data_IF_387923735483
#
_entry.id   IF_387923735483
#
_cell.length_a   1.000
_cell.length_b   1.000
_cell.length_c   1.000
_cell.angle_alpha   90.00
_cell.angle_beta   90.00
_cell.angle_gamma   90.00
#
_symmetry.space_group_name_H-M   'P 1'
#
loop_
_entity.id
_entity.type
_entity.pdbx_description
1 polymer ?
#
# COMPACT_ATOMS: atom_id res chain seq x y z
N UNK A 1 9.39 4.02 -3.22
CA UNK A 1 8.42 3.27 -4.33
C UNK A 1 7.95 4.70 -4.96
N UNK A 2 7.75 4.62 -6.54
CA UNK A 2 7.48 5.80 -7.11
C UNK A 2 6.06 5.97 -8.15
N UNK A 3 5.42 6.68 -8.26
CA UNK A 3 4.28 6.98 -9.13
C UNK A 3 4.93 7.09 -10.45
N UNK A 4 4.62 5.93 -11.82
CA UNK A 4 5.01 6.16 -12.91
C UNK A 4 4.07 5.50 -14.19
N UNK A 5 3.63 6.77 -14.80
CA UNK A 5 2.68 6.23 -15.52
C UNK A 5 1.13 6.22 -14.90
N UNK A 6 0.55 4.97 -15.29
CA UNK A 6 -0.82 4.04 -14.32
C UNK A 6 -0.20 3.08 -13.03
N UNK A 7 1.16 3.10 -12.85
CA UNK A 7 1.45 2.45 -12.23
C UNK A 7 2.63 2.54 -11.03
N UNK A 8 3.43 1.67 -10.97
CA UNK A 8 4.46 2.06 -9.18
C UNK A 8 5.74 1.15 -10.09
N UNK A 9 6.77 1.74 -9.91
CA UNK A 9 7.96 1.63 -10.01
C UNK A 9 8.67 1.95 -8.31
N UNK A 10 10.49 1.42 -8.12
CA UNK A 10 11.17 1.55 -7.64
C UNK A 10 12.49 2.29 -7.95
N UNK A 11 12.99 3.49 -7.77
CA UNK A 11 13.74 4.27 -8.22
C UNK A 11 14.40 4.66 -6.74
N UNK A 12 15.87 5.06 -7.27
CA UNK A 12 16.44 5.58 -6.34
C UNK A 12 16.14 6.92 -5.28
N UNK A 13 16.03 6.87 -4.42
CA UNK A 13 15.34 7.90 -3.24
C UNK A 13 15.39 9.24 -3.55
N UNK A 14 14.55 10.17 -4.09
CA UNK A 14 14.92 11.69 -3.74
C UNK A 14 13.68 12.13 -3.11
N UNK A 15 13.64 12.45 -2.17
CA UNK A 15 12.81 13.54 -0.86
C UNK A 15 11.95 14.68 -1.26
N UNK A 16 12.98 14.98 -3.01
CA UNK A 16 12.49 16.32 -3.05
C UNK A 16 10.94 15.74 -4.19
N UNK A 17 11.40 14.62 -4.96
CA UNK A 17 10.12 14.17 -5.97
C UNK A 17 9.17 13.84 -5.54
N UNK A 18 7.82 14.70 -5.47
CA UNK A 18 6.39 14.47 -5.15
C UNK A 18 6.06 13.29 -5.60
N UNK A 19 6.25 12.07 -6.65
CA UNK A 19 6.14 10.87 -7.00
C UNK A 19 6.38 9.46 -5.99
N UNK A 20 7.66 10.21 -5.52
CA UNK A 20 7.61 9.29 -4.28
C UNK A 20 7.42 9.41 -3.04
N UNK A 21 6.68 10.51 -2.61
CA UNK A 21 6.26 10.57 -1.71
C UNK A 21 4.40 10.10 -1.57
N UNK A 22 3.88 9.60 -0.22
CA UNK A 22 2.78 9.04 -0.35
C UNK A 22 2.22 9.24 0.68
N UNK A 23 0.77 9.77 1.14
CA UNK A 23 -0.33 9.59 2.07
C UNK A 23 -0.69 8.61 2.37
N UNK A 24 -0.77 8.02 3.91
CA UNK A 24 -1.79 7.30 3.56
C UNK A 24 -3.14 8.08 4.41
N UNK A 25 -4.28 7.30 3.81
CA UNK A 25 -5.68 7.64 4.43
C UNK A 25 -6.45 6.84 5.27
N UNK A 26 -6.48 7.22 6.18
CA UNK A 26 -7.21 5.79 7.21
C UNK A 26 -8.53 5.58 6.91
N UNK A 27 -9.00 4.34 6.32
CA UNK A 27 -10.69 3.69 6.76
C UNK A 27 -10.59 3.40 8.45
N UNK A 28 -12.67 3.34 8.33
CA UNK A 28 -12.74 2.85 9.49
C UNK A 28 -12.15 1.39 10.20
N UNK A 29 -12.10 1.20 8.98
CA UNK A 29 -11.81 -0.62 9.30
C UNK A 29 -10.02 -1.14 9.26
N UNK A 30 -9.12 0.21 9.84
CA UNK A 30 -8.00 0.04 10.14
C UNK A 30 -6.98 -0.13 8.59
N UNK A 31 -7.60 -0.74 7.11
CA UNK A 31 -6.81 -0.27 6.05
C UNK A 31 -6.85 1.15 5.88
N UNK A 32 -5.64 1.07 4.96
CA UNK A 32 -5.33 2.62 4.62
C UNK A 32 -5.36 2.85 3.02
N UNK A 33 -5.88 3.64 2.74
CA UNK A 33 -5.56 4.32 1.36
C UNK A 33 -4.24 5.15 0.97
N UNK A 34 -3.10 4.23 -0.24
CA UNK A 34 -2.03 4.83 -0.30
C UNK A 34 -2.02 5.47 -1.57
N UNK A 35 -2.02 6.82 -1.09
CA UNK A 35 -2.36 8.47 -2.33
C UNK A 35 -0.85 8.81 -2.38
N UNK A 36 -0.48 9.00 -3.99
CA UNK A 36 0.36 9.36 -4.10
C UNK A 36 0.38 10.80 -3.88
N UNK A 37 1.30 12.03 -3.60
CA UNK A 37 1.34 13.30 -3.23
C UNK A 37 1.43 14.05 -4.42
N UNK A 38 2.31 13.58 -6.04
CA UNK A 38 2.44 13.84 -6.82
C UNK A 38 1.26 13.63 -7.70
N UNK A 39 0.63 12.97 -7.91
CA UNK A 39 -0.04 12.87 -9.20
C UNK A 39 -1.69 12.90 -8.47
N UNK A 40 -1.53 12.89 -7.38
CA UNK A 40 -2.88 12.73 -6.28
C UNK A 40 -3.65 11.27 -6.31
N UNK A 41 -3.38 10.34 -7.32
CA UNK A 41 -4.26 9.03 -7.46
C UNK A 41 -3.78 7.96 -6.47
N UNK A 42 -4.88 7.10 -6.18
CA UNK A 42 -4.35 5.91 -5.39
C UNK A 42 -4.23 4.85 -5.79
N UNK A 43 -3.32 3.94 -5.12
CA UNK A 43 -2.75 2.58 -5.45
C UNK A 43 -4.02 1.44 -5.13
N UNK A 44 -4.09 0.70 -6.18
CA UNK A 44 -5.08 -0.01 -6.53
C UNK A 44 -4.64 -1.34 -6.90
N UNK A 45 -5.28 -2.38 -5.96
CA UNK A 45 -4.97 -4.23 -6.50
C UNK A 45 -6.27 -5.11 -7.13
N UNK A 46 -7.30 -5.28 -8.43
CA UNK A 46 -8.12 -5.85 -8.93
C UNK A 46 -8.14 -7.13 -7.94
N UNK A 47 -9.58 -7.14 -7.06
CA UNK A 47 -9.93 -7.86 -6.33
C UNK A 47 -9.63 -9.74 -7.22
N UNK A 48 -10.45 -9.40 -8.30
CA UNK A 48 -10.17 -10.46 -9.38
C UNK A 48 -8.62 -10.77 -10.18
N UNK A 49 -8.18 -11.91 -9.96
CA UNK A 49 -6.54 -12.16 -10.09
C UNK A 49 -6.96 -12.86 -11.36
N UNK A 50 -6.16 -13.04 -12.61
CA UNK A 50 -5.79 -13.93 -13.34
C UNK A 50 -4.20 -14.48 -13.68
N UNK A 51 -3.69 -14.09 -12.15
CA UNK A 51 -2.14 -14.54 -12.25
C UNK A 51 -1.89 -15.17 -11.29
N UNK A 52 -0.76 -15.43 -10.60
CA UNK A 52 -0.02 -15.51 -9.00
C UNK A 52 0.09 -14.75 -8.93
N UNK A 53 0.13 -13.15 -9.60
CA UNK A 53 0.47 -11.82 -8.61
C UNK A 53 -1.11 -10.77 -9.16
N UNK A 54 -1.25 -10.15 -8.48
CA UNK A 54 -1.75 -9.21 -8.55
C UNK A 54 -1.17 -7.82 -9.31
N UNK A 55 -1.79 -7.05 -10.27
CA UNK A 55 -1.14 -6.08 -10.77
C UNK A 55 -1.54 -4.81 -9.76
N UNK A 56 -0.20 -3.56 -9.60
CA UNK A 56 -0.40 -2.53 -8.96
C UNK A 56 -0.84 -1.45 -10.10
N UNK A 57 -1.72 -0.59 -10.07
CA UNK A 57 -2.52 0.12 -10.70
C UNK A 57 -2.37 1.56 -9.47
N UNK A 58 -2.12 2.33 -10.25
CA UNK A 58 -2.29 3.98 -10.21
C UNK A 58 -3.98 4.81 -10.64
N UNK A 59 -4.89 5.10 -10.04
CA UNK A 59 -6.31 5.43 -10.37
C UNK A 59 -6.48 6.70 -9.09
N UNK A 60 -8.10 7.07 -9.93
CA UNK A 60 -8.78 8.01 -8.74
C UNK A 60 -8.89 7.16 -7.49
N UNK A 61 -8.40 8.10 -6.26
CA UNK A 61 -8.80 7.94 -5.20
C UNK A 61 -9.80 7.55 -4.74
N UNK A 62 -11.03 6.14 -4.31
CA UNK A 62 -12.27 6.11 -4.09
C UNK A 62 -12.52 6.73 -2.65
N UNK A 63 -13.45 7.25 -2.61
CA UNK A 63 -14.27 8.28 -2.03
C UNK A 63 -15.85 8.40 -1.88
N UNK A 64 -16.25 7.34 -1.01
CA UNK A 64 -17.93 7.19 -0.79
C UNK A 64 -18.72 6.43 -1.95
N UNK A 65 -17.71 5.19 -2.13
CA UNK A 65 -17.75 4.30 -3.44
C UNK A 65 -17.33 3.10 -2.95
N UNK A 66 -17.27 1.76 -3.56
CA UNK A 66 -16.43 0.37 -3.17
C UNK A 66 -14.93 0.95 -3.51
N UNK A 67 -14.29 0.28 -2.48
CA UNK A 67 -12.69 1.11 -2.52
C UNK A 67 -11.84 -0.06 -1.93
N UNK A 68 -12.79 -1.79 -1.76
CA UNK A 68 -11.82 -2.37 -1.52
C UNK A 68 -10.31 -3.17 -2.26
N UNK A 69 -10.65 -2.48 -3.58
CA UNK A 69 -8.77 -2.66 -4.43
C UNK A 69 -8.08 -1.81 -3.81
N UNK A 70 -8.58 -0.65 -3.37
CA UNK A 70 -7.93 0.43 -2.45
C UNK A 70 -7.62 0.72 -1.19
N UNK A 71 -7.59 -0.39 -0.66
CA UNK A 71 -7.37 -0.66 0.23
C UNK A 71 -6.44 -1.57 0.92
N UNK A 72 -5.49 -0.67 1.88
CA UNK A 72 -3.91 -1.96 2.24
C UNK A 72 -3.66 -2.19 3.91
N UNK A 73 -3.05 -2.80 3.82
CA UNK A 73 -2.60 -3.08 5.33
C UNK A 73 -1.18 -2.99 5.74
N UNK A 74 -0.53 -2.66 6.63
CA UNK A 74 0.33 -1.93 6.84
C UNK A 74 0.74 -3.20 7.92
N UNK A 75 1.37 -4.40 7.37
CA UNK A 75 1.37 -5.60 8.51
C UNK A 75 3.08 -5.55 8.66
N UNK A 76 3.47 -6.40 9.85
CA UNK A 76 4.88 -6.59 10.06
C UNK A 76 6.16 -7.18 8.76
N UNK A 77 7.08 -6.90 8.73
CA UNK A 77 7.66 -7.78 7.57
C UNK A 77 7.78 -9.33 7.74
N UNK A 78 7.72 -10.06 6.85
CA UNK A 78 7.71 -11.44 6.31
C UNK A 78 9.15 -12.03 7.11
N UNK A 79 9.55 -12.04 8.46
CA UNK A 79 11.50 -12.55 9.28
C UNK A 79 10.67 -13.39 9.61
N UNK A 80 11.75 -14.36 10.00
CA UNK A 80 11.98 -15.28 11.32
C UNK A 80 11.77 -14.43 12.62
N UNK A 81 10.83 -14.59 13.45
CA UNK A 81 10.86 -13.57 14.59
C UNK A 81 10.63 -14.87 15.86
N UNK A 82 11.65 -14.19 16.95
CA UNK A 82 11.17 -14.77 18.18
C UNK A 82 10.53 -14.13 18.69
N UNK A 83 9.71 -15.63 19.87
CA UNK A 83 8.92 -14.45 20.78
C UNK A 83 9.33 -13.32 21.98
N UNK A 84 8.67 -12.64 22.28
CA UNK A 84 9.62 -11.02 22.82
C UNK A 84 9.59 -11.67 24.57
N UNK A 85 8.85 -12.70 24.70
CA UNK A 85 8.73 -13.06 26.29
C UNK A 85 8.50 -14.77 26.11
N UNK A 86 9.11 -15.86 26.98
CA UNK A 86 8.68 -17.03 26.90
C UNK A 86 8.24 -17.10 28.27
N UNK A 87 6.99 -17.34 28.70
CA UNK A 87 6.54 -17.86 29.97
C UNK A 87 7.07 -19.59 30.46
N UNK A 88 8.49 -19.09 30.93
CA UNK A 88 8.27 -20.88 31.53
C UNK A 88 7.47 -21.09 32.13
N UNK A 89 6.83 -22.01 32.28
CA UNK A 89 6.01 -22.82 33.06
C UNK A 89 6.61 -23.69 33.83
N UNK A 90 7.43 -23.41 35.33
CA UNK A 90 7.11 -24.19 36.55
C UNK A 90 6.71 -25.28 36.74
#
# INVERSE_FOLDING_TARGET
MQAYKSGVIHEVCDKNLQTQLWNFNLFDNQAVQIQNVGTKTCLQTPTFRHTIYYSAYLTQCAINKSNLDQQWYIIPTLVNTAPIFTINRE
#
